data_IF_632781845037
#
_entry.id   IF_632781845037
#
_cell.length_a   1.000
_cell.length_b   1.000
_cell.length_c   1.000
_cell.angle_alpha   90.00
_cell.angle_beta   90.00
_cell.angle_gamma   90.00
#
_symmetry.space_group_name_H-M   'P 1'
#
loop_
_entity.id
_entity.type
_entity.pdbx_description
1 polymer ?
#
# COMPACT_ATOMS: atom_id res chain seq x y z
N UNK A 1 -9.70 2.24 -23.34
CA UNK A 1 -8.28 1.64 -23.26
C UNK A 1 -8.55 0.37 -23.61
N UNK A 2 -8.23 -0.57 -24.46
CA UNK A 2 -8.15 -2.07 -24.85
C UNK A 2 -7.65 -2.66 -23.81
N UNK A 3 -7.86 -3.91 -23.07
CA UNK A 3 -7.19 -4.78 -22.47
C UNK A 3 -5.92 -5.29 -23.02
N UNK A 4 -5.48 -5.24 -24.19
CA UNK A 4 -3.53 -5.54 -24.58
C UNK A 4 -3.00 -3.80 -24.03
N UNK A 5 -3.89 -3.19 -23.78
CA UNK A 5 -2.92 -2.03 -23.11
C UNK A 5 -2.79 -1.70 -21.94
N UNK A 6 -4.12 -2.16 -21.36
CA UNK A 6 -3.57 -2.19 -19.87
C UNK A 6 -2.47 -3.41 -19.90
N UNK A 7 -2.40 -4.75 -20.45
CA UNK A 7 -1.18 -5.73 -20.23
C UNK A 7 -0.07 -5.12 -20.34
N UNK A 8 0.35 -4.11 -21.74
CA UNK A 8 1.31 -3.67 -21.75
C UNK A 8 2.06 -3.19 -20.59
N UNK A 9 0.86 -1.54 -19.93
CA UNK A 9 1.04 -0.86 -19.04
C UNK A 9 1.98 -2.21 -17.60
N UNK A 10 1.22 -3.05 -17.14
CA UNK A 10 1.17 -4.16 -16.12
C UNK A 10 2.72 -4.26 -16.25
N UNK A 11 2.61 -5.11 -17.17
CA UNK A 11 4.32 -5.69 -18.05
C UNK A 11 5.46 -4.78 -17.50
N UNK A 12 5.07 -3.91 -18.18
CA UNK A 12 5.96 -2.79 -18.17
C UNK A 12 6.40 -2.34 -16.30
N UNK A 13 5.59 -1.88 -15.21
CA UNK A 13 5.43 -2.08 -14.40
C UNK A 13 6.09 -3.54 -13.26
N UNK A 14 5.81 -4.31 -13.80
CA UNK A 14 5.85 -5.76 -13.45
C UNK A 14 7.57 -5.95 -14.08
N UNK A 15 8.41 -5.72 -14.68
CA UNK A 15 9.56 -5.43 -15.28
C UNK A 15 10.43 -4.41 -14.78
N UNK A 16 9.74 -3.14 -13.95
CA UNK A 16 10.33 -2.02 -13.39
C UNK A 16 10.25 -3.01 -11.82
N UNK A 17 9.72 -3.88 -11.20
CA UNK A 17 9.49 -4.52 -10.52
C UNK A 17 10.37 -4.95 -9.74
N UNK A 18 11.52 -5.85 -10.84
CA UNK A 18 12.37 -7.13 -11.04
C UNK A 18 14.06 -6.23 -10.77
N UNK A 19 13.90 -5.00 -11.00
CA UNK A 19 15.33 -4.09 -10.72
C UNK A 19 15.73 -3.87 -9.72
N UNK A 20 17.24 -4.26 -9.09
CA UNK A 20 17.87 -4.36 -8.19
C UNK A 20 17.27 -3.72 -7.02
N UNK A 21 17.84 -2.54 -7.03
CA UNK A 21 17.62 -1.24 -6.48
C UNK A 21 15.93 -1.18 -5.60
N UNK A 22 15.26 -1.73 -6.37
CA UNK A 22 13.95 -2.03 -5.15
C UNK A 22 13.45 -3.35 -4.71
N UNK A 23 14.81 -3.89 -4.71
CA UNK A 23 14.91 -5.40 -3.56
C UNK A 23 14.99 -4.86 -2.92
N UNK A 24 14.30 -5.69 -1.58
CA UNK A 24 14.78 -5.63 -0.44
C UNK A 24 15.72 -6.86 0.19
N UNK A 25 16.64 -6.68 0.27
CA UNK A 25 18.00 -7.67 0.73
C UNK A 25 17.65 -8.09 2.06
N UNK A 26 16.95 -7.80 2.73
CA UNK A 26 17.08 -7.95 4.35
C UNK A 26 15.61 -7.77 4.75
N UNK A 27 15.40 -8.13 5.36
CA UNK A 27 14.00 -8.17 6.08
C UNK A 27 13.97 -7.75 7.88
N UNK A 28 13.35 -6.99 8.47
CA UNK A 28 13.28 -6.71 9.57
C UNK A 28 12.78 -8.32 10.11
N UNK A 29 13.45 -8.62 11.10
CA UNK A 29 12.68 -10.24 12.12
C UNK A 29 12.90 -9.65 13.41
N UNK A 30 13.01 -8.58 13.90
CA UNK A 30 12.52 -8.77 15.17
C UNK A 30 11.39 -8.11 15.08
N UNK A 31 10.58 -8.89 15.79
CA UNK A 31 9.19 -8.91 16.51
C UNK A 31 8.90 -7.08 16.58
N UNK A 32 9.45 -6.57 17.53
CA UNK A 32 9.48 -5.15 17.96
C UNK A 32 9.71 -4.56 16.93
N UNK A 33 10.95 -4.52 16.06
CA UNK A 33 10.67 -3.14 15.13
C UNK A 33 9.29 -3.72 13.82
N UNK A 34 9.24 -5.50 13.50
CA UNK A 34 7.70 -5.09 12.64
C UNK A 34 7.02 -4.50 13.45
N UNK A 35 6.33 -4.48 14.89
CA UNK A 35 5.82 -3.69 15.50
C UNK A 35 5.74 -2.25 15.53
N UNK A 36 6.81 -1.70 15.70
CA UNK A 36 6.99 0.12 15.42
C UNK A 36 6.75 0.29 13.67
N UNK A 37 7.18 -0.58 12.61
CA UNK A 37 6.92 -0.38 11.84
C UNK A 37 5.24 -0.45 11.70
N UNK A 38 5.04 -1.27 12.09
CA UNK A 38 3.23 -1.13 11.95
C UNK A 38 2.13 -0.32 12.59
N UNK A 39 3.16 0.28 13.68
CA UNK A 39 2.58 1.64 14.34
C UNK A 39 2.75 2.82 13.31
N UNK A 40 3.83 2.99 12.43
CA UNK A 40 4.29 4.05 11.78
C UNK A 40 3.50 4.01 10.47
N UNK A 41 3.10 2.88 9.96
CA UNK A 41 1.77 2.47 8.98
C UNK A 41 0.68 2.99 9.37
N UNK A 42 0.22 2.78 10.14
CA UNK A 42 -1.04 3.42 11.28
C UNK A 42 -1.23 4.50 11.06
N UNK A 43 -0.07 5.47 11.73
CA UNK A 43 0.53 6.65 12.12
C UNK A 43 0.06 7.14 10.58
N UNK A 44 0.59 6.78 9.54
CA UNK A 44 0.77 7.37 8.52
C UNK A 44 -0.30 7.62 7.38
N UNK A 45 -1.06 6.70 7.79
CA UNK A 45 -2.84 6.42 6.88
C UNK A 45 -3.51 7.91 7.73
N UNK A 46 -3.30 7.70 9.05
CA UNK A 46 -4.04 8.63 9.84
C UNK A 46 -3.60 10.38 9.34
N UNK A 47 -2.13 10.22 9.62
CA UNK A 47 -1.81 11.41 8.89
C UNK A 47 -1.85 12.18 7.09
N UNK A 48 -2.14 10.90 6.31
CA UNK A 48 -2.46 11.50 4.79
C UNK A 48 -4.38 11.99 5.41
N UNK A 49 -4.92 11.13 5.65
CA UNK A 49 -6.76 11.20 5.98
C UNK A 49 -6.66 13.19 6.32
N UNK A 50 -5.86 12.83 7.59
CA UNK A 50 -6.01 13.79 8.64
C UNK A 50 -5.84 15.91 7.78
N UNK A 51 -4.95 15.21 6.72
CA UNK A 51 -3.94 16.09 5.52
C UNK A 51 -4.62 16.59 4.30
N UNK A 52 -5.56 16.00 4.00
CA UNK A 52 -6.08 15.20 2.83
C UNK A 52 -5.48 15.16 1.65
N UNK A 53 -4.30 14.42 1.96
CA UNK A 53 -3.39 13.58 1.09
C UNK A 53 -4.09 12.49 0.47
N UNK A 54 -3.32 12.00 -0.49
CA UNK A 54 -3.76 10.58 -1.48
C UNK A 54 -3.02 9.49 -0.68
N UNK A 55 -4.18 8.56 0.03
CA UNK A 55 -3.41 7.21 0.82
C UNK A 55 -2.95 6.58 0.16
N UNK A 56 -2.78 6.45 -1.33
CA UNK A 56 -1.49 5.66 -2.54
C UNK A 56 -0.26 6.82 -1.95
N UNK A 57 -0.15 7.69 -1.08
CA UNK A 57 1.36 8.40 -0.93
C UNK A 57 1.97 7.62 0.06
N UNK A 58 0.68 6.42 1.02
CA UNK A 58 1.70 5.70 2.63
C UNK A 58 2.19 4.44 1.45
N UNK A 59 1.73 4.11 0.62
CA UNK A 59 2.03 2.67 -0.04
C UNK A 59 4.12 3.35 -0.79
N UNK A 60 3.99 4.38 -1.31
CA UNK A 60 5.60 4.82 -1.82
C UNK A 60 6.28 4.88 -0.64
N UNK A 61 5.80 6.10 1.05
CA UNK A 61 6.40 6.01 1.85
C UNK A 61 7.27 4.90 2.34
N UNK A 62 6.41 3.79 2.07
CA UNK A 62 6.55 2.51 3.15
C UNK A 62 7.33 1.73 1.96
N UNK A 63 7.32 1.72 0.79
CA UNK A 63 8.51 1.52 -0.20
C UNK A 63 9.92 1.86 0.11
N UNK A 64 9.77 3.13 0.68
CA UNK A 64 10.94 4.01 0.80
C UNK A 64 11.48 3.29 2.28
N UNK A 65 10.64 3.74 3.12
CA UNK A 65 10.98 2.91 4.38
C UNK A 65 11.81 1.90 4.66
N UNK A 66 10.74 0.46 4.04
CA UNK A 66 11.39 -1.05 4.16
C UNK A 66 12.64 -0.90 2.84
N UNK A 67 13.08 -0.19 1.78
CA UNK A 67 14.42 -0.17 1.53
C UNK A 67 15.16 0.50 2.50
N UNK A 68 15.14 1.31 3.13
CA UNK A 68 16.45 1.60 4.00
C UNK A 68 16.36 0.80 5.23
N UNK A 69 15.33 0.21 6.00
CA UNK A 69 15.35 -0.15 6.99
C UNK A 69 16.04 -1.75 6.44
N UNK A 70 16.25 -2.34 5.17
CA UNK A 70 16.74 -3.08 5.02
C UNK A 70 18.26 -3.53 4.80
N UNK A 71 18.79 -1.99 4.69
CA UNK A 71 20.39 -1.77 5.33
C UNK A 71 20.62 -1.49 6.64
N UNK A 72 19.60 -1.26 7.80
CA UNK A 72 19.94 -0.75 9.03
C UNK A 72 18.94 -0.73 10.04
N UNK A 73 18.47 -2.03 9.90
CA UNK A 73 17.76 -2.86 10.25
C UNK A 73 17.71 -2.84 12.07
N UNK A 74 19.01 -3.19 12.15
CA UNK A 74 19.64 -4.01 13.65
C UNK A 74 20.32 -2.42 14.73
N UNK A 75 20.01 -1.45 13.75
CA UNK A 75 20.48 -0.09 14.51
C UNK A 75 19.33 0.40 14.73
N UNK A 76 17.84 0.46 14.33
CA UNK A 76 16.73 1.48 14.65
C UNK A 76 16.20 1.18 15.52
N UNK A 77 16.61 2.25 16.94
CA UNK A 77 15.82 1.87 17.86
C UNK A 77 13.89 2.72 17.48
N UNK A 78 12.92 2.78 18.52
CA UNK A 78 11.75 3.49 17.55
C UNK A 78 12.00 4.80 17.19
N UNK A 79 12.30 5.52 18.00
CA UNK A 79 12.73 7.19 17.51
C UNK A 79 13.33 7.30 16.36
N UNK A 80 14.39 6.12 15.92
CA UNK A 80 14.78 6.63 14.70
C UNK A 80 13.89 5.78 13.31
N UNK A 81 12.58 4.96 14.10
CA UNK A 81 11.95 4.57 13.56
C UNK A 81 10.73 5.56 12.61
N UNK A 82 10.34 6.61 13.87
CA UNK A 82 9.75 7.70 13.93
C UNK A 82 10.17 8.54 13.16
N UNK A 83 11.18 8.92 13.18
CA UNK A 83 11.49 10.15 11.92
C UNK A 83 12.01 9.72 10.85
N UNK A 84 12.65 8.15 10.67
CA UNK A 84 12.69 7.98 9.54
C UNK A 84 11.16 7.90 8.46
N UNK A 85 9.52 7.15 9.28
CA UNK A 85 8.69 7.04 8.50
C UNK A 85 8.40 8.23 8.41
N UNK A 86 8.19 9.15 9.71
CA UNK A 86 7.51 10.85 8.76
C UNK A 86 8.49 11.07 7.54
N UNK A 87 9.55 10.91 7.56
CA UNK A 87 10.60 11.85 6.33
C UNK A 87 9.99 10.96 5.52
N UNK A 88 9.88 9.26 5.53
CA UNK A 88 9.95 8.89 4.25
C UNK A 88 8.13 9.00 3.76
N UNK A 89 7.06 9.80 4.27
CA UNK A 89 6.25 10.08 3.91
C UNK A 89 5.89 11.85 3.62
N UNK A 90 6.94 12.39 4.11
CA UNK A 90 7.46 13.68 3.94
C UNK A 90 7.53 13.80 1.82
N UNK A 91 8.79 13.14 1.78
CA UNK A 91 9.32 12.62 0.91
C UNK A 91 7.88 12.00 -0.27
N UNK A 92 7.62 11.30 -0.08
CA UNK A 92 6.82 10.73 -0.67
C UNK A 92 5.35 11.26 -1.51
N UNK A 93 5.37 12.50 -0.26
CA UNK A 93 4.30 13.23 -0.31
C UNK A 93 4.92 14.40 -1.57
N UNK A 94 6.04 14.73 -1.28
CA UNK A 94 6.38 15.71 -2.31
C UNK A 94 6.65 15.21 -3.70
N UNK A 95 7.04 13.84 -3.62
CA UNK A 95 7.15 13.38 -5.62
C UNK A 95 6.16 12.96 -5.50
N UNK A 96 4.84 12.32 -5.15
CA UNK A 96 3.71 11.62 -5.87
C UNK A 96 2.42 12.69 -5.71
N UNK A 97 2.16 13.45 -4.84
CA UNK A 97 1.12 14.09 -4.44
C UNK A 97 0.61 14.78 -5.76
N UNK A 98 -0.64 14.60 -5.83
CA UNK A 98 -1.74 15.40 -6.90
C UNK A 98 -1.80 16.43 -6.69
N UNK A 99 -1.88 16.80 -5.37
CA UNK A 99 -2.85 18.20 -4.51
C UNK A 99 -2.05 19.32 -4.98
N UNK A 100 -2.46 20.13 -5.00
CA UNK A 100 -2.03 21.57 -5.75
C UNK A 100 -1.53 22.39 -3.93
N UNK A 101 -1.82 21.92 -2.95
CA UNK A 101 -1.04 22.34 -1.42
C UNK A 101 -0.08 21.45 -1.03
N UNK A 102 1.51 21.64 -1.11
CA UNK A 102 2.78 20.75 -0.61
C UNK A 102 2.26 20.57 0.51
N UNK A 103 2.92 19.31 1.33
CA UNK A 103 3.30 19.21 2.86
C UNK A 103 4.29 19.72 2.88
N UNK A 104 4.10 21.07 3.68
CA UNK A 104 5.43 21.72 4.23
C UNK A 104 5.90 21.18 5.29
N UNK A 105 7.52 21.04 5.71
CA UNK A 105 8.35 20.67 6.42
C UNK A 105 7.85 20.84 7.81
N UNK A 106 7.28 22.44 8.06
CA UNK A 106 6.63 23.23 9.10
C UNK A 106 5.51 22.06 9.75
N UNK A 107 4.45 21.26 8.58
CA UNK A 107 3.42 20.85 8.78
C UNK A 107 3.87 19.00 9.38
N UNK A 108 5.04 18.76 8.63
CA UNK A 108 5.73 17.70 8.85
C UNK A 108 5.58 17.13 10.81
N UNK A 109 6.82 18.33 10.80
CA UNK A 109 7.36 18.84 11.89
C UNK A 109 6.62 18.81 13.29
N UNK A 110 5.41 19.82 13.11
CA UNK A 110 4.28 19.49 13.94
C UNK A 110 3.74 18.56 13.93
N UNK A 111 3.62 17.58 12.81
CA UNK A 111 2.95 16.00 13.30
C UNK A 111 3.09 15.68 14.21
N UNK A 112 4.83 15.77 14.52
CA UNK A 112 5.47 14.71 15.47
C UNK A 112 5.40 15.21 17.18
N UNK A 113 4.24 16.21 17.15
CA UNK A 113 4.22 16.90 17.87
C UNK A 113 5.36 17.54 18.90
N UNK A 114 6.61 17.84 18.47
CA UNK A 114 8.17 18.48 18.63
C UNK A 114 8.24 17.64 19.33
N UNK A 115 8.74 15.82 18.63
CA UNK A 115 9.63 15.31 19.03
C UNK A 115 10.69 15.46 18.19
N UNK A 116 10.63 16.03 17.04
CA UNK A 116 11.34 16.59 15.97
C UNK A 116 11.64 17.83 15.31
N UNK A 117 12.61 18.43 15.17
CA UNK A 117 12.75 19.58 14.50
C UNK A 117 13.12 19.34 13.09
N UNK A 118 12.61 20.18 12.58
CA UNK A 118 12.88 20.55 10.81
C UNK A 118 14.07 20.08 10.36
N UNK A 119 14.96 20.57 11.28
CA UNK A 119 16.93 19.84 10.72
C UNK A 119 17.07 18.85 10.72
N UNK A 120 16.63 17.99 11.63
CA UNK A 120 16.56 16.69 12.07
C UNK A 120 15.82 15.88 10.65
N UNK A 121 14.58 16.48 10.26
CA UNK A 121 13.41 15.74 9.20
C UNK A 121 14.53 16.02 7.88
N UNK A 122 15.71 17.07 7.76
CA UNK A 122 16.09 17.89 6.74
C UNK A 122 17.01 16.92 6.31
N UNK A 123 17.82 16.44 8.13
CA UNK A 123 19.04 15.89 7.71
C UNK A 123 18.75 13.94 6.93
N UNK A 124 17.75 13.47 7.39
CA UNK A 124 16.87 12.31 7.69
C UNK A 124 16.69 12.17 6.08
N UNK A 125 16.28 13.34 5.44
CA UNK A 125 15.87 13.04 4.12
C UNK A 125 17.08 13.12 3.36
N UNK A 126 17.70 13.44 3.50
CA UNK A 126 19.15 13.75 2.56
C UNK A 126 20.02 12.12 2.63
N UNK A 127 19.90 11.66 3.98
CA UNK A 127 20.43 10.32 4.15
C UNK A 127 19.81 9.24 3.45
N UNK A 128 18.10 9.43 3.36
CA UNK A 128 17.31 8.54 2.69
C UNK A 128 17.33 8.36 1.17
N UNK A 129 17.43 9.89 0.41
CA UNK A 129 17.60 10.05 -0.86
C UNK A 129 19.09 9.65 -1.49
N UNK A 130 20.18 9.33 -0.35
CA UNK A 130 20.90 8.88 -0.80
C UNK A 130 21.34 7.74 -0.61
N UNK A 131 20.42 7.28 0.35
CA UNK A 131 20.32 5.09 0.76
C UNK A 131 19.98 4.97 -0.84
N UNK A 132 18.63 5.22 -1.11
CA UNK A 132 17.64 5.25 -1.88
C UNK A 132 18.15 6.07 -3.46
N UNK A 133 19.47 6.21 -3.95
CA UNK A 133 19.71 6.74 -4.59
C UNK A 133 19.39 7.41 -5.63
N UNK A 134 18.08 8.13 -5.35
CA UNK A 134 17.55 8.70 -5.95
C UNK A 134 16.23 7.59 -6.99
N UNK A 135 16.27 6.63 -6.37
CA UNK A 135 15.16 5.47 -6.80
C UNK A 135 13.79 5.92 -6.34
N UNK A 136 13.24 7.17 -6.66
CA UNK A 136 12.19 7.42 -6.27
C UNK A 136 10.69 6.99 -6.75
N UNK A 137 10.42 5.77 -7.92
CA UNK A 137 9.44 6.19 -8.09
C UNK A 137 9.27 4.26 -8.07
N UNK A 138 9.43 3.99 -7.10
CA UNK A 138 9.15 2.46 -7.19
C UNK A 138 7.73 1.52 -7.58
N UNK A 139 7.66 0.43 -8.14
CA UNK A 139 6.29 -0.11 -8.41
C UNK A 139 5.67 -0.32 -7.03
N UNK A 140 4.69 0.01 -7.09
CA UNK A 140 3.69 -0.35 -5.75
C UNK A 140 2.22 -0.83 -6.14
N UNK A 141 1.39 -1.57 -5.20
CA UNK A 141 0.71 -2.16 -5.60
C UNK A 141 -0.37 -1.36 -6.27
N UNK A 142 -0.86 -0.22 -5.86
CA UNK A 142 -1.46 0.38 -6.36
C UNK A 142 -1.97 1.33 -7.56
N UNK A 143 -0.33 1.44 -7.85
CA UNK A 143 -0.45 1.29 -9.64
C UNK A 143 -0.34 0.62 -10.45
N UNK A 144 -0.50 -0.78 -10.00
CA UNK A 144 -1.05 -1.98 -11.32
C UNK A 144 -2.20 -2.00 -11.29
N UNK A 145 -3.31 -1.55 -10.20
CA UNK A 145 -4.90 -1.58 -9.78
C UNK A 145 -5.07 -0.22 -10.71
N UNK A 146 -4.25 1.09 -10.74
CA UNK A 146 -4.19 1.93 -11.59
C UNK A 146 -4.60 1.40 -13.25
N UNK A 147 -3.55 0.60 -13.52
CA UNK A 147 -3.14 0.11 -15.09
C UNK A 147 -4.50 -0.78 -15.40
N UNK A 148 -5.60 -1.37 -14.62
CA UNK A 148 -6.72 -2.15 -15.31
C UNK A 148 -7.90 -0.91 -14.34
N UNK A 149 -7.82 0.15 -13.88
CA UNK A 149 -8.74 0.78 -13.62
C UNK A 149 -9.45 1.29 -15.26
N UNK A 150 -9.27 1.71 -15.85
CA UNK A 150 -9.65 1.96 -17.31
C UNK A 150 -10.61 0.48 -17.95
N UNK A 151 -10.13 -0.95 -17.65
CA UNK A 151 -10.25 -1.55 -18.16
C UNK A 151 -11.71 -2.20 -17.40
N UNK A 152 -11.60 -1.84 -16.33
CA UNK A 152 -13.08 -2.18 -15.26
C UNK A 152 -14.03 -1.24 -15.37
N UNK A 153 -13.65 -0.48 -15.67
CA UNK A 153 -14.54 0.44 -15.73
C UNK A 153 -15.59 0.99 -16.98
N UNK A 154 -14.60 0.62 -18.08
CA UNK A 154 -14.93 0.31 -19.72
C UNK A 154 -15.76 -0.84 -19.57
N UNK A 155 -15.76 -1.96 -18.38
CA UNK A 155 -16.79 -3.23 -19.04
C UNK A 155 -18.01 -3.00 -18.89
N UNK A 156 -18.98 -2.83 -20.14
CA UNK A 156 -20.25 -2.74 -20.26
C UNK A 156 -21.00 -4.07 -19.22
N UNK A 157 -20.71 -5.11 -18.86
CA UNK A 157 -21.12 -5.71 -18.56
C UNK A 157 -21.11 -6.00 -16.81
N UNK A 158 -21.01 -5.21 -16.13
CA UNK A 158 -20.89 -4.65 -15.25
C UNK A 158 -21.28 -3.58 -14.66
N UNK A 159 -22.27 -3.30 -13.41
CA UNK A 159 -22.73 -2.34 -13.22
C UNK A 159 -21.87 -0.87 -12.56
N UNK A 160 -22.35 0.18 -12.43
CA UNK A 160 -21.43 1.30 -12.33
C UNK A 160 -20.89 0.72 -10.45
N UNK A 161 -21.99 0.27 -9.75
CA UNK A 161 -22.11 0.09 -8.26
C UNK A 161 -21.01 -1.36 -7.93
N UNK A 162 -21.17 -2.04 -9.27
CA UNK A 162 -20.22 -3.16 -9.16
C UNK A 162 -18.69 -3.18 -9.46
N UNK A 163 -18.42 -2.15 -10.28
CA UNK A 163 -16.79 -1.31 -10.46
C UNK A 163 -16.08 -1.03 -9.21
N UNK A 164 -17.13 -0.02 -8.56
CA UNK A 164 -17.07 1.15 -7.64
C UNK A 164 -16.61 0.33 -6.02
N UNK A 165 -17.64 -1.22 -6.30
CA UNK A 165 -17.36 -2.29 -4.94
C UNK A 165 -15.72 -2.99 -5.42
N UNK A 166 -15.70 -3.68 -6.58
CA UNK A 166 -14.41 -3.96 -6.68
C UNK A 166 -13.02 -3.46 -6.74
N UNK A 167 -13.14 -1.85 -7.25
CA UNK A 167 -12.34 -0.75 -6.88
C UNK A 167 -11.80 -0.93 -5.59
N UNK A 168 -12.66 -0.25 -4.77
CA UNK A 168 -12.80 0.42 -3.30
C UNK A 168 -12.47 -1.13 -2.67
N UNK A 169 -13.20 -1.98 -2.81
CA UNK A 169 -12.32 -3.42 -1.71
C UNK A 169 -10.78 -3.48 -2.20
N UNK A 170 -10.41 -3.64 -3.51
CA UNK A 170 -8.97 -4.09 -3.75
C UNK A 170 -7.90 -2.64 -3.12
N UNK A 171 -8.32 -1.36 -3.56
CA UNK A 171 -7.42 -0.96 -2.70
C UNK A 171 -8.03 -0.56 -1.12
N UNK A 172 -8.99 -0.95 -0.41
CA UNK A 172 -8.83 -1.24 1.09
C UNK A 172 -7.53 -3.01 1.15
N UNK A 173 -7.89 -3.82 0.89
CA UNK A 173 -6.94 -5.01 0.96
C UNK A 173 -5.24 -4.42 0.46
N UNK A 174 -5.12 -3.77 -0.23
CA UNK A 174 -3.52 -3.16 -0.44
C UNK A 174 -3.68 -2.24 0.71
N UNK A 175 -4.10 -1.33 1.32
CA UNK A 175 -3.78 -0.67 2.34
C UNK A 175 -3.67 -1.70 3.42
N UNK A 176 -4.14 -2.83 3.75
CA UNK A 176 -4.03 -3.80 5.04
C UNK A 176 -2.81 -4.28 4.43
N UNK A 177 -2.42 -4.98 3.11
CA UNK A 177 -1.36 -5.07 3.16
C UNK A 177 0.03 -4.40 3.35
N UNK A 178 -0.17 -3.09 3.49
CA UNK A 178 1.02 -2.37 3.62
C UNK A 178 1.45 -2.52 5.31
N UNK A 179 0.46 -2.55 5.99
CA UNK A 179 0.44 -2.77 7.50
C UNK A 179 0.72 -4.06 7.71
N UNK A 180 0.84 -5.27 6.88
CA UNK A 180 1.42 -6.45 7.41
C UNK A 180 2.34 -7.04 6.95
N UNK A 181 3.69 -7.27 7.62
CA UNK A 181 4.88 -7.56 7.09
C UNK A 181 5.29 -8.15 6.38
N UNK A 182 4.20 -9.58 6.07
CA UNK A 182 4.73 -10.18 5.36
C UNK A 182 4.59 -10.48 3.93
N UNK A 183 3.93 -9.10 3.27
CA UNK A 183 3.69 -8.32 1.85
C UNK A 183 4.78 -7.61 2.14
N UNK A 184 5.87 -7.26 2.86
CA UNK A 184 7.14 -6.62 2.48
C UNK A 184 8.20 -7.21 1.76
N UNK A 185 8.06 -8.35 1.53
CA UNK A 185 8.69 -9.34 0.57
C UNK A 185 8.58 -9.68 -1.05
N UNK A 186 6.86 -9.30 -1.03
CA UNK A 186 6.03 -9.52 -2.10
C UNK A 186 6.00 -9.19 -3.25
N UNK A 187 5.96 -9.23 -4.38
CA UNK A 187 6.05 -8.59 -5.68
C UNK A 187 4.75 -7.60 -5.97
N UNK A 188 4.88 -6.22 -5.86
CA UNK A 188 3.88 -5.26 -5.88
C UNK A 188 2.85 -6.00 -6.76
N UNK A 189 3.17 -6.37 -8.10
CA UNK A 189 2.20 -6.86 -8.70
C UNK A 189 1.54 -8.39 -8.39
N UNK A 190 2.08 -8.85 -7.81
CA UNK A 190 1.27 -10.48 -6.82
C UNK A 190 0.38 -10.17 -5.49
N UNK A 191 0.46 -8.93 -5.07
CA UNK A 191 0.05 -8.01 -3.82
C UNK A 191 -1.40 -7.41 -4.33
N UNK A 192 -1.21 -6.47 -5.60
CA UNK A 192 -2.34 -6.24 -6.48
C UNK A 192 -3.26 -6.88 -7.24
N UNK A 193 -2.79 -7.98 -7.64
CA UNK A 193 -3.39 -9.27 -8.46
C UNK A 193 -4.38 -10.02 -7.32
N UNK A 194 -3.94 -10.45 -5.73
CA UNK A 194 -4.65 -11.21 -5.03
C UNK A 194 -5.67 -10.22 -4.61
N UNK A 195 -5.40 -8.86 -4.11
CA UNK A 195 -6.26 -7.93 -3.91
C UNK A 195 -7.56 -7.67 -4.61
N UNK A 196 -7.37 -7.54 -5.89
CA UNK A 196 -8.12 -7.44 -7.27
C UNK A 196 -8.86 -8.58 -7.44
N UNK A 197 -8.38 -10.21 -6.95
CA UNK A 197 -9.21 -11.39 -7.40
C UNK A 197 -10.09 -11.33 -6.17
N UNK A 198 -9.96 -11.07 -4.83
CA UNK A 198 -10.17 -10.68 -3.82
C UNK A 198 -11.61 -10.06 -3.86
N UNK A 199 -11.03 -8.55 -4.28
CA UNK A 199 -12.06 -7.16 -5.10
C UNK A 199 -13.43 -8.04 -5.69
N UNK A 200 -13.12 -8.50 -7.27
CA UNK A 200 -13.89 -9.32 -7.72
C UNK A 200 -14.58 -10.68 -7.14
N UNK A 201 -14.27 -11.85 -6.59
CA UNK A 201 -14.93 -12.61 -5.69
C UNK A 201 -16.02 -11.94 -4.78
N UNK A 202 -15.72 -10.79 -3.83
CA UNK A 202 -17.10 -10.27 -3.01
C UNK A 202 -17.68 -9.76 -3.86
N UNK A 203 -17.45 -9.15 -4.88
CA UNK A 203 -18.39 -8.55 -5.59
C UNK A 203 -19.25 -9.44 -6.57
N UNK A 204 -19.47 -10.90 -6.45
CA UNK A 204 -19.83 -11.79 -7.39
C UNK A 204 -19.37 -11.24 -8.58
N UNK A 205 -18.51 -10.90 -8.98
CA UNK A 205 -17.90 -10.31 -10.74
C UNK A 205 -17.02 -11.96 -11.44
N UNK A 206 -17.99 -12.69 -12.23
CA UNK A 206 -16.96 -13.64 -12.73
C UNK A 206 -16.47 -12.63 -13.97
N UNK A 207 -15.65 -11.83 -13.89
CA UNK A 207 -15.20 -11.51 -14.60
C UNK A 207 -14.16 -12.75 -15.49
N UNK A 208 -14.16 -12.92 -16.86
CA UNK A 208 -13.06 -13.75 -17.41
C UNK A 208 -11.96 -12.81 -17.40
N UNK A 209 -11.29 -12.28 -16.28
CA UNK A 209 -9.75 -11.61 -16.31
C UNK A 209 -8.75 -12.83 -16.99
N UNK A 210 -9.07 -12.55 -18.63
CA UNK A 210 -7.83 -12.28 -19.27
C UNK A 210 -7.65 -10.79 -18.88
N UNK A 211 -7.54 -10.02 -17.59
CA UNK A 211 -6.24 -9.90 -17.55
C UNK A 211 -5.06 -10.30 -17.21
N UNK A 212 -4.55 -9.64 -18.51
CA UNK A 212 -3.07 -10.39 -18.46
C UNK A 212 -2.06 -10.32 -17.43
N UNK A 213 -2.75 -10.94 -16.30
CA UNK A 213 -1.56 -10.99 -15.45
C UNK A 213 -0.97 -12.28 -15.94
N UNK A 214 0.54 -11.88 -16.15
CA UNK A 214 1.35 -12.80 -16.67
C UNK A 214 1.40 -14.29 -16.02
N UNK A 215 1.77 -15.60 -16.44
CA UNK A 215 1.91 -16.27 -15.84
C UNK A 215 2.47 -16.52 -14.31
N UNK A 216 3.72 -16.10 -14.44
CA UNK A 216 4.05 -15.88 -12.92
C UNK A 216 3.56 -15.20 -12.09
N UNK A 217 2.89 -14.12 -12.38
CA UNK A 217 1.53 -13.69 -11.16
C UNK A 217 0.64 -14.11 -10.48
N UNK A 218 0.20 -15.84 -11.67
CA UNK A 218 -0.82 -16.57 -10.91
C UNK A 218 -0.23 -17.50 -9.96
N UNK A 219 0.96 -17.85 -9.78
CA UNK A 219 1.65 -18.71 -9.10
C UNK A 219 1.73 -18.16 -8.04
N UNK A 220 3.02 -17.20 -7.94
CA UNK A 220 3.63 -16.41 -6.87
C UNK A 220 2.16 -15.30 -5.86
N UNK A 221 0.69 -15.20 -6.94
CA UNK A 221 -0.50 -14.64 -6.15
C UNK A 221 -0.92 -15.68 -5.17
N UNK A 222 -0.72 -17.30 -5.14
CA UNK A 222 -1.29 -17.54 -4.26
C UNK A 222 -0.88 -17.95 -2.87
N UNK A 223 0.56 -17.35 -2.31
CA UNK A 223 0.83 -17.31 -0.63
C UNK A 223 0.50 -16.01 -0.52
N UNK A 224 0.06 -14.81 -1.19
CA UNK A 224 -0.51 -13.37 -1.46
C UNK A 224 -1.78 -13.73 -1.19
N UNK A 225 -2.52 -14.30 -2.44
CA UNK A 225 -3.88 -14.24 -2.21
C UNK A 225 -4.53 -15.20 -0.72
N UNK A 226 -3.78 -16.37 -0.22
CA UNK A 226 -4.03 -16.99 1.05
C UNK A 226 -4.22 -16.00 2.15
N UNK A 227 -2.90 -15.16 2.14
CA UNK A 227 -3.08 -14.04 3.41
C UNK A 227 -3.90 -13.08 3.48
N UNK A 228 -4.01 -12.99 2.01
CA UNK A 228 -4.90 -11.41 2.29
C UNK A 228 -6.34 -12.18 2.55
N UNK A 229 -6.85 -13.32 1.73
CA UNK A 229 -8.00 -13.51 2.22
C UNK A 229 -7.84 -14.17 4.22
N UNK A 230 -7.33 -14.26 4.71
CA UNK A 230 -7.15 -13.90 5.80
C UNK A 230 -7.36 -12.75 6.42
N UNK A 231 -6.83 -11.87 6.31
CA UNK A 231 -7.21 -10.48 6.14
C UNK A 231 -8.16 -9.62 6.26
N UNK A 232 -8.77 -9.80 4.83
CA UNK A 232 -9.79 -9.64 4.67
C UNK A 232 -11.16 -10.53 5.82
N UNK A 233 -10.94 -11.78 5.72
CA UNK A 233 -12.04 -12.71 6.70
C UNK A 233 -11.56 -11.97 8.50
N UNK A 234 -10.11 -11.54 8.81
CA UNK A 234 -10.26 -10.94 9.99
C UNK A 234 -10.73 -9.28 9.83
N UNK A 235 -11.26 -8.67 9.11
CA UNK A 235 -11.45 -7.84 8.81
C UNK A 235 -13.04 -7.58 8.59
N UNK A 236 -14.13 -8.51 8.22
CA UNK A 236 -15.13 -9.03 8.15
C UNK A 236 -15.94 -10.63 8.33
N UNK A 237 -15.63 -10.75 9.94
CA UNK A 237 -15.98 -11.70 10.56
C UNK A 237 -17.40 -12.15 10.28
N UNK A 238 -18.30 -11.60 9.88
CA UNK A 238 -19.81 -11.69 10.17
C UNK A 238 -20.31 -12.04 8.95
N UNK A 239 -19.61 -12.51 7.87
CA UNK A 239 -19.62 -12.37 6.16
C UNK A 239 -20.57 -13.40 5.74
N UNK A 240 -19.97 -14.76 6.56
CA UNK A 240 -20.30 -16.44 6.32
C UNK A 240 -22.12 -16.16 6.26
N UNK A 241 -23.03 -15.97 6.71
CA UNK A 241 -23.81 -16.76 7.43
C UNK A 241 -25.08 -15.53 6.70
N UNK A 242 -25.18 -14.78 5.41
CA UNK A 242 -26.02 -14.33 4.70
C UNK A 242 -25.77 -14.05 3.51
N UNK A 243 -26.99 -14.65 2.68
CA UNK A 243 -27.02 -14.17 1.38
C UNK A 243 -27.26 -12.79 1.26
N UNK A 244 -26.30 -11.81 0.62
CA UNK A 244 -26.90 -10.73 -0.16
C UNK A 244 -26.56 -10.09 0.97
N UNK A 245 -25.79 -9.03 1.49
CA UNK A 245 -25.99 -7.41 1.53
C UNK A 245 -25.28 -6.51 0.87
N UNK A 246 -25.42 -5.97 0.43
CA UNK A 246 -25.06 -4.75 -1.00
C UNK A 246 -24.57 -3.69 -0.37
N UNK A 247 -24.47 -3.03 0.90
CA UNK A 247 -23.96 -1.93 1.71
C UNK A 247 -23.24 -2.01 2.42
N UNK A 248 -21.33 -2.10 2.55
CA UNK A 248 -20.90 -2.24 3.59
C UNK A 248 -19.60 -1.32 2.60
N UNK A 249 -20.06 0.36 2.88
CA UNK A 249 -18.26 1.16 2.44
C UNK A 249 -17.18 1.20 3.67
N UNK A 250 -16.08 0.50 2.40
CA UNK A 250 -14.74 -0.08 2.93
C UNK A 250 -14.32 1.28 4.41
N UNK A 251 -14.67 2.57 4.30
CA UNK A 251 -14.68 3.56 4.96
C UNK A 251 -14.73 3.60 6.68
N UNK A 252 -15.34 2.45 7.14
CA UNK A 252 -16.05 2.26 8.48
C UNK A 252 -15.14 1.51 9.20
N UNK A 253 -14.81 0.66 8.49
CA UNK A 253 -14.02 -0.60 9.07
C UNK A 253 -12.02 -0.49 10.11
N UNK A 254 -11.56 0.73 8.71
CA UNK A 254 -10.14 1.00 8.80
C UNK A 254 -10.79 1.55 10.73
N UNK A 255 -11.70 2.24 11.07
CA UNK A 255 -11.34 2.92 12.77
C UNK A 255 -11.89 1.67 13.85
N UNK A 256 -11.75 0.46 13.39
CA UNK A 256 -12.30 -0.43 13.82
C UNK A 256 -10.92 -1.18 14.52
N UNK A 257 -9.70 -1.14 13.51
CA UNK A 257 -8.75 -1.47 14.04
C UNK A 257 -7.91 -0.71 14.71
N UNK A 258 -8.19 0.63 14.56
CA UNK A 258 -7.79 1.60 16.09
C UNK A 258 -8.42 1.61 17.32
N UNK A 259 -9.53 0.50 17.72
CA UNK A 259 -9.72 0.39 18.94
C UNK A 259 -9.42 -0.83 19.92
N UNK A 260 -8.99 -1.93 18.99
CA UNK A 260 -8.27 -3.33 19.38
C UNK A 260 -6.73 -3.03 19.99
N UNK A 261 -6.51 -2.02 19.98
CA UNK A 261 -5.26 -1.75 20.56
C UNK A 261 -5.05 -1.24 21.73
N UNK A 262 -5.94 -0.54 22.67
CA UNK A 262 -6.06 -0.23 23.52
C UNK A 262 -6.73 -0.83 25.16
N UNK A 263 -6.42 -1.71 24.95
CA UNK A 263 -6.77 -3.52 25.95
C UNK A 263 -5.96 -4.11 25.88
#
# INVERSE_FOLDING_TARGET
MNASAAAAQWQALADKENQEYYKITQLITSRDAQNHRLLMVKWAYNAVDKYDLDRSIVSFAFSYFDRFMALYSDLADFECTQILAMTCLYVAAKVHSSRTAPLTISRISRMSKGCFERKQIVEMEKRLISILSWYMHPPVPTLFVETVRHFLYNNRNLSSAKKDQVYDMTIYLIELSVCDHFFVTKRPSSVAAAALQIGLEVAGCDLPLQVPLAPEAKEMAGACLSRMRKLYKSSFPDKEDSSRCTDCSPNDVMMTITQSSSS
#
